data_IF_699403749983
#
_entry.id   IF_699403749983
#
_cell.length_a   1.000
_cell.length_b   1.000
_cell.length_c   1.000
_cell.angle_alpha   90.00
_cell.angle_beta   90.00
_cell.angle_gamma   90.00
#
_symmetry.space_group_name_H-M   'P 1'
#
loop_
_entity.id
_entity.type
_entity.pdbx_description
1 polymer ?
#
# COMPACT_ATOMS: atom_id res chain seq x y z
N UNK A 1 -17.90 5.92 22.35
CA UNK A 1 -16.83 4.89 22.60
C UNK A 1 -17.26 3.74 23.36
N UNK A 2 -17.32 4.27 24.43
CA UNK A 2 -17.68 3.10 25.49
C UNK A 2 -18.77 1.96 25.61
N UNK A 3 -19.84 2.94 24.37
CA UNK A 3 -21.08 2.06 24.43
C UNK A 3 -20.71 1.08 23.23
N UNK A 4 -19.84 1.58 22.42
CA UNK A 4 -19.24 0.45 21.03
C UNK A 4 -18.85 -0.19 21.43
N UNK A 5 -17.70 -0.38 22.64
CA UNK A 5 -17.17 -1.37 22.93
C UNK A 5 -18.23 -1.93 23.72
N UNK A 6 -18.89 -1.99 24.55
CA UNK A 6 -19.62 -2.74 25.43
C UNK A 6 -20.61 -3.45 24.38
N UNK A 7 -20.70 -2.80 23.58
CA UNK A 7 -22.13 -3.67 22.57
C UNK A 7 -20.84 -5.02 21.99
N UNK A 8 -19.76 -4.87 21.56
CA UNK A 8 -18.81 -5.59 20.54
C UNK A 8 -18.48 -6.74 21.93
N UNK A 9 -18.04 -6.33 23.23
CA UNK A 9 -18.27 -7.37 24.53
C UNK A 9 -19.25 -7.94 24.70
N UNK A 10 -20.64 -7.64 24.23
CA UNK A 10 -22.18 -8.71 24.53
C UNK A 10 -22.00 -9.33 23.40
N UNK A 11 -21.66 -8.97 22.38
CA UNK A 11 -21.78 -10.18 20.91
C UNK A 11 -20.96 -11.22 20.70
N UNK A 12 -19.80 -10.91 21.46
CA UNK A 12 -18.26 -11.68 21.65
C UNK A 12 -18.70 -12.96 22.76
N UNK A 13 -19.55 -12.43 23.59
CA UNK A 13 -19.95 -13.47 24.56
C UNK A 13 -21.92 -13.99 24.38
N UNK A 14 -21.91 -13.61 23.12
CA UNK A 14 -23.44 -14.12 22.46
C UNK A 14 -23.24 -15.87 21.81
N UNK A 15 -23.88 -16.74 22.17
CA UNK A 15 -23.86 -17.54 21.01
C UNK A 15 -24.67 -17.62 19.90
N UNK A 16 -25.36 -16.40 19.20
CA UNK A 16 -26.13 -16.28 18.32
C UNK A 16 -25.43 -16.81 17.07
N UNK A 17 -26.71 -17.59 15.93
CA UNK A 17 -26.39 -18.07 14.67
C UNK A 17 -25.66 -16.95 13.50
N UNK A 18 -25.67 -15.87 13.77
CA UNK A 18 -25.33 -14.55 12.88
C UNK A 18 -24.13 -14.08 13.62
N UNK A 19 -23.10 -14.74 14.62
CA UNK A 19 -22.45 -13.95 15.37
C UNK A 19 -21.17 -13.08 14.14
N UNK A 20 -20.78 -13.62 13.06
CA UNK A 20 -20.11 -13.16 12.37
C UNK A 20 -20.33 -11.90 12.07
N UNK A 21 -21.66 -11.59 11.32
CA UNK A 21 -22.20 -10.46 10.96
C UNK A 21 -22.68 -9.49 11.72
N UNK A 22 -22.85 -9.42 13.16
CA UNK A 22 -22.90 -9.15 14.39
C UNK A 22 -21.68 -8.07 15.09
N UNK A 23 -20.87 -8.62 14.62
CA UNK A 23 -19.03 -8.80 15.53
C UNK A 23 -18.74 -7.65 14.17
N UNK A 24 -18.85 -7.92 12.69
CA UNK A 24 -18.82 -6.87 11.79
C UNK A 24 -19.21 -5.45 11.79
N UNK A 25 -21.03 -5.80 12.01
CA UNK A 25 -21.81 -4.56 12.42
C UNK A 25 -21.45 -3.88 13.54
N UNK A 26 -20.81 -4.21 14.51
CA UNK A 26 -20.19 -3.81 15.92
C UNK A 26 -18.72 -3.21 15.64
N UNK A 27 -17.59 -3.57 15.19
CA UNK A 27 -16.56 -3.17 14.99
C UNK A 27 -16.79 -1.85 13.58
N UNK A 28 -17.45 -1.54 12.86
CA UNK A 28 -17.81 -0.90 11.79
C UNK A 28 -18.27 0.75 12.71
N UNK A 29 -19.38 -0.05 13.51
CA UNK A 29 -19.60 1.51 14.92
C UNK A 29 -18.35 1.51 15.72
N UNK A 30 -17.76 0.69 15.82
CA UNK A 30 -16.38 1.16 17.17
C UNK A 30 -15.70 2.11 16.13
N UNK A 31 -15.45 1.83 14.55
CA UNK A 31 -14.40 2.57 13.81
C UNK A 31 -15.23 3.85 13.64
N UNK A 32 -16.11 4.17 13.45
CA UNK A 32 -17.16 5.49 13.84
C UNK A 32 -16.99 6.37 14.83
N UNK A 33 -16.99 5.33 15.94
CA UNK A 33 -16.76 6.51 16.95
C UNK A 33 -15.01 6.61 17.68
N UNK A 34 -14.36 5.93 16.79
CA UNK A 34 -12.87 6.57 16.59
C UNK A 34 -12.52 7.55 15.99
N UNK A 35 -13.37 7.96 14.94
CA UNK A 35 -12.74 9.10 14.12
C UNK A 35 -13.63 10.20 15.26
N UNK A 36 -14.40 10.22 15.94
CA UNK A 36 -15.47 11.11 16.31
C UNK A 36 -14.23 11.12 17.90
N UNK A 37 -13.67 10.62 18.44
CA UNK A 37 -13.15 10.92 19.26
C UNK A 37 -11.27 11.39 19.51
N UNK A 38 -11.17 11.54 21.08
CA UNK A 38 -9.57 12.46 21.19
C UNK A 38 -8.44 11.13 21.36
N UNK A 39 -7.53 11.04 21.05
CA UNK A 39 -6.22 10.48 21.38
C UNK A 39 -6.08 9.97 22.82
N UNK A 40 -6.68 10.44 23.57
CA UNK A 40 -6.81 10.47 25.09
C UNK A 40 -8.01 9.58 25.33
N UNK A 41 -8.61 9.57 24.86
CA UNK A 41 -10.11 8.71 25.05
C UNK A 41 -9.37 7.31 24.65
N UNK A 42 -9.52 7.24 23.03
CA UNK A 42 -9.01 5.96 22.38
C UNK A 42 -8.08 5.27 23.31
N UNK A 43 -6.93 5.76 23.78
CA UNK A 43 -5.70 4.94 24.13
C UNK A 43 -6.09 4.10 26.11
N UNK A 44 -7.36 4.59 26.26
CA UNK A 44 -8.33 3.75 27.48
C UNK A 44 -8.45 2.62 27.28
N UNK A 45 -9.25 2.17 26.40
CA UNK A 45 -10.09 0.80 26.16
C UNK A 45 -9.20 -0.23 25.96
N UNK A 46 -7.88 -0.40 25.22
CA UNK A 46 -7.23 -1.46 25.89
C UNK A 46 -8.29 -2.74 24.68
N UNK A 47 -8.05 -2.70 23.59
CA UNK A 47 -8.91 -3.33 22.81
C UNK A 47 -8.17 -5.15 22.31
N UNK A 48 -6.96 -5.31 23.13
CA UNK A 48 -6.60 -6.37 22.45
C UNK A 48 -7.28 -7.77 22.29
N UNK A 49 -7.84 -8.43 24.15
CA UNK A 49 -8.41 -9.88 23.49
C UNK A 49 -9.32 -9.10 22.78
N UNK A 50 -10.49 -8.54 22.60
CA UNK A 50 -11.38 -8.23 22.18
C UNK A 50 -11.39 -8.20 20.30
N UNK A 51 -10.21 -7.52 20.09
CA UNK A 51 -10.30 -7.49 18.31
C UNK A 51 -9.53 -9.03 17.87
N UNK A 52 -9.12 -9.49 18.60
CA UNK A 52 -8.55 -11.32 18.42
C UNK A 52 -9.40 -11.95 18.40
N UNK A 53 -10.14 -11.90 19.70
CA UNK A 53 -11.56 -12.98 19.37
C UNK A 53 -12.49 -12.71 18.34
N UNK A 54 -12.38 -11.11 18.25
CA UNK A 54 -13.72 -10.38 16.90
C UNK A 54 -13.35 -11.19 15.46
N UNK A 55 -11.59 -11.40 15.18
CA UNK A 55 -11.25 -11.71 14.01
C UNK A 55 -11.85 -13.29 13.97
N UNK A 56 -11.48 -14.08 15.03
CA UNK A 56 -11.61 -15.33 15.20
C UNK A 56 -12.73 -16.12 14.99
N UNK A 57 -13.98 -14.77 15.18
CA UNK A 57 -15.10 -15.69 15.34
C UNK A 57 -16.00 -14.68 14.04
N UNK A 58 -14.89 -14.56 13.48
CA UNK A 58 -15.72 -13.64 11.83
C UNK A 58 -15.56 -15.09 10.81
N UNK A 59 -16.11 -15.13 9.86
CA UNK A 59 -16.11 -16.16 8.91
C UNK A 59 -15.19 -15.63 7.23
N UNK A 60 -14.02 -16.46 6.71
CA UNK A 60 -13.24 -16.18 5.87
C UNK A 60 -13.29 -14.93 5.23
N UNK A 61 -14.87 -15.03 4.72
CA UNK A 61 -15.43 -14.10 3.90
C UNK A 61 -15.49 -12.55 4.29
N UNK A 62 -15.42 -12.59 5.22
CA UNK A 62 -15.84 -11.04 5.98
C UNK A 62 -14.07 -10.99 6.39
N UNK A 63 -13.12 -11.51 6.45
CA UNK A 63 -11.51 -11.01 6.69
C UNK A 63 -10.75 -9.95 6.18
N UNK A 64 -11.33 -10.02 4.71
CA UNK A 64 -10.66 -8.45 4.12
C UNK A 64 -11.36 -7.71 4.47
N UNK A 65 -12.56 -7.30 4.88
CA UNK A 65 -13.30 -6.24 5.32
C UNK A 65 -13.04 -5.74 6.84
N UNK A 66 -12.47 -6.82 7.95
CA UNK A 66 -11.70 -6.87 9.10
C UNK A 66 -10.89 -5.74 8.45
N UNK A 67 -9.45 -6.64 8.02
CA UNK A 67 -8.41 -6.20 7.74
C UNK A 67 -8.76 -4.36 6.91
N UNK A 68 -9.28 -4.30 6.19
CA UNK A 68 -9.60 -3.06 6.00
C UNK A 68 -9.60 -1.98 6.97
N UNK A 69 -10.42 -2.84 7.67
CA UNK A 69 -10.42 -1.37 9.53
C UNK A 69 -9.88 -1.81 10.52
N UNK A 70 -8.96 -2.33 10.23
CA UNK A 70 -7.76 -2.80 11.18
C UNK A 70 -6.88 -1.55 11.45
N UNK A 71 -6.26 -0.75 10.62
CA UNK A 71 -5.61 0.61 10.54
C UNK A 71 -5.81 1.47 11.41
N UNK A 72 -7.18 1.78 11.81
CA UNK A 72 -8.13 2.37 12.68
C UNK A 72 -8.25 1.52 14.03
N UNK A 73 -8.15 0.58 14.07
CA UNK A 73 -8.38 -0.65 15.39
C UNK A 73 -7.46 -0.37 15.69
N UNK A 74 -6.09 -0.94 15.16
CA UNK A 74 -5.01 -0.73 16.11
C UNK A 74 -4.37 -0.08 17.25
N UNK A 75 -4.95 1.32 16.43
CA UNK A 75 -5.14 2.60 17.78
C UNK A 75 -5.15 2.21 18.77
N UNK A 76 -5.98 1.49 19.46
CA UNK A 76 -6.96 1.18 20.66
C UNK A 76 -6.52 0.29 21.45
N UNK A 77 -4.95 -0.65 20.42
CA UNK A 77 -4.24 -1.87 21.23
C UNK A 77 -3.55 -1.32 21.89
N UNK A 78 -3.27 -1.88 23.18
CA UNK A 78 -2.18 -1.77 23.81
C UNK A 78 -0.86 -2.57 23.42
N UNK A 79 -0.92 -3.25 22.16
CA UNK A 79 -0.25 -3.78 22.21
C UNK A 79 -0.59 -4.73 20.55
N UNK A 80 -0.05 -3.83 19.47
CA UNK A 80 -0.71 -4.63 18.28
C UNK A 80 -0.32 -6.09 17.38
N UNK A 81 0.95 -6.22 18.64
CA UNK A 81 1.14 -7.84 18.11
C UNK A 81 0.32 -8.49 18.35
N UNK A 82 -0.38 -8.54 19.24
CA UNK A 82 -1.57 -9.42 19.68
C UNK A 82 -2.62 -9.71 18.19
N UNK A 83 -2.43 -8.74 17.26
CA UNK A 83 -3.71 -9.47 16.34
C UNK A 83 -2.68 -10.06 14.94
N UNK A 84 -1.43 -9.93 15.21
CA UNK A 84 -0.79 -10.12 14.11
C UNK A 84 -0.79 -11.54 13.79
N UNK A 85 -0.06 -12.32 14.85
CA UNK A 85 -0.49 -14.03 14.04
C UNK A 85 -1.62 -14.55 13.45
N UNK A 86 -2.63 -13.58 13.54
CA UNK A 86 -4.24 -13.62 13.26
C UNK A 86 -4.47 -13.38 11.72
N UNK A 87 -3.51 -12.47 11.61
CA UNK A 87 -3.04 -11.76 9.51
C UNK A 87 -2.23 -12.13 8.87
N UNK A 88 -0.66 -12.56 9.84
CA UNK A 88 0.36 -12.31 9.36
C UNK A 88 -0.09 -13.58 7.76
N UNK A 89 -0.65 -14.44 7.85
CA UNK A 89 -1.17 -15.24 6.96
C UNK A 89 -1.65 -15.27 5.28
N UNK A 90 -2.12 -13.54 5.60
CA UNK A 90 -2.53 -13.08 4.68
C UNK A 90 -1.72 -11.83 4.06
N UNK A 91 -0.80 -11.91 4.56
CA UNK A 91 0.53 -11.21 4.28
C UNK A 91 1.36 -11.62 2.95
N UNK A 92 0.93 -12.16 2.16
CA UNK A 92 1.53 -12.71 0.83
C UNK A 92 0.81 -12.63 -0.22
N UNK A 93 1.58 -13.23 -1.20
CA UNK A 93 1.48 -12.40 -2.87
C UNK A 93 0.17 -13.30 -3.58
N UNK A 94 -0.43 -14.57 -2.92
CA UNK A 94 -1.77 -15.12 -3.06
C UNK A 94 -2.55 -14.65 -2.44
N UNK A 95 -2.68 -13.86 -1.58
CA UNK A 95 -3.83 -13.53 -0.74
C UNK A 95 -4.43 -11.57 -1.89
N UNK A 96 -5.53 -12.12 -2.15
CA UNK A 96 -5.78 -11.08 -2.78
C UNK A 96 -6.30 -9.31 -2.50
N UNK A 97 -6.23 -9.29 -0.78
CA UNK A 97 -6.33 -8.34 0.10
C UNK A 97 -4.83 -7.84 1.04
N UNK A 98 -3.60 -8.65 0.60
CA UNK A 98 -2.61 -9.01 1.10
C UNK A 98 -1.71 -7.30 1.55
N UNK A 99 -2.18 -6.46 0.22
CA UNK A 99 -2.00 -4.73 0.48
C UNK A 99 -2.42 -4.17 1.29
N UNK A 100 -3.70 -4.34 1.61
CA UNK A 100 -4.21 -4.29 3.28
C UNK A 100 -4.14 -4.54 4.20
N UNK A 101 -3.21 -5.76 4.62
CA UNK A 101 -2.60 -6.14 5.83
C UNK A 101 -1.25 -5.73 5.91
N UNK A 102 -0.77 -5.57 4.92
CA UNK A 102 0.75 -4.56 4.55
C UNK A 102 0.02 -2.79 5.47
N UNK A 103 -0.75 -2.64 5.37
CA UNK A 103 -0.93 -0.99 5.79
C UNK A 103 -0.89 -1.21 7.06
N UNK A 104 -1.81 -2.47 7.29
CA UNK A 104 -1.75 -2.97 9.05
C UNK A 104 -0.27 -2.95 9.77
N UNK A 105 0.43 -3.68 8.83
CA UNK A 105 1.93 -3.85 9.31
C UNK A 105 2.45 -2.68 9.52
N UNK A 106 2.35 -1.53 8.49
CA UNK A 106 3.57 -0.52 8.27
C UNK A 106 2.43 0.46 9.76
N UNK A 107 1.07 0.85 9.28
CA UNK A 107 0.48 1.33 11.09
C UNK A 107 1.45 0.81 12.33
N UNK A 108 1.58 -0.11 11.95
CA UNK A 108 2.45 -1.17 13.25
C UNK A 108 3.50 -0.82 13.47
N UNK A 109 3.88 -0.84 12.41
CA UNK A 109 5.83 0.00 12.09
C UNK A 109 5.99 1.43 12.77
N UNK A 110 4.77 2.12 12.14
CA UNK A 110 4.98 3.82 11.99
C UNK A 110 4.76 3.83 13.39
N UNK A 111 3.54 3.68 14.22
CA UNK A 111 3.19 4.24 15.41
C UNK A 111 3.91 3.77 16.36
N UNK A 112 3.98 2.26 16.64
CA UNK A 112 4.72 1.78 17.47
C UNK A 112 6.11 1.22 17.68
N UNK A 113 6.97 1.72 16.54
CA UNK A 113 8.05 1.46 16.13
C UNK A 113 8.70 -0.15 15.84
N UNK A 114 7.58 -1.28 15.51
CA UNK A 114 7.95 -2.33 15.19
C UNK A 114 9.22 -2.61 14.21
N UNK A 115 9.70 -3.66 14.42
CA UNK A 115 10.52 -4.13 13.48
C UNK A 115 9.69 -4.85 12.68
N UNK A 116 9.81 -5.18 11.17
CA UNK A 116 9.39 -6.15 10.39
C UNK A 116 10.75 -6.47 9.08
N UNK A 117 11.22 -7.41 9.36
CA UNK A 117 12.16 -7.69 8.77
C UNK A 117 11.47 -8.66 7.65
N UNK A 118 11.97 -8.17 6.50
CA UNK A 118 11.53 -8.27 4.92
C UNK A 118 10.19 -7.55 5.02
N UNK A 119 9.66 -6.47 5.23
CA UNK A 119 8.68 -5.63 4.89
C UNK A 119 8.39 -5.61 3.87
N UNK A 120 9.28 -4.71 2.75
CA UNK A 120 9.91 -4.42 1.86
C UNK A 120 9.53 -5.25 0.49
N UNK A 121 10.30 -6.55 1.03
CA UNK A 121 10.40 -7.53 -0.21
C UNK A 121 9.23 -8.01 -0.05
N UNK A 122 8.19 -8.52 1.07
CA UNK A 122 6.61 -8.70 0.94
C UNK A 122 5.71 -8.17 0.40
N UNK A 123 6.02 -7.11 0.97
CA UNK A 123 5.21 -5.80 0.36
C UNK A 123 5.20 -5.71 -1.13
N UNK A 124 6.53 -5.51 -1.57
CA UNK A 124 6.76 -5.67 -3.22
C UNK A 124 6.13 -7.14 -3.92
N UNK A 125 6.53 -8.23 -3.37
CA UNK A 125 5.83 -9.66 -3.56
C UNK A 125 4.03 -9.29 -3.78
N UNK A 126 3.96 -8.94 -2.96
CA UNK A 126 1.93 -8.77 -2.85
C UNK A 126 1.75 -7.38 -4.08
N UNK A 127 2.29 -6.70 -4.77
CA UNK A 127 1.72 -6.01 -5.84
C UNK A 127 1.81 -6.71 -7.17
N UNK A 128 0.80 -6.99 -7.32
CA UNK A 128 0.64 -7.79 -8.41
C UNK A 128 -0.72 -6.87 -9.51
N UNK A 129 -0.62 -7.11 -10.36
CA UNK A 129 -1.50 -6.45 -11.33
C UNK A 129 -3.23 -6.61 -10.67
N UNK A 130 -3.23 -7.83 -10.48
CA UNK A 130 -4.82 -7.97 -10.09
C UNK A 130 -5.33 -7.44 -8.39
N UNK A 131 -4.13 -7.66 -7.45
CA UNK A 131 -3.93 -6.48 -6.36
C UNK A 131 -4.21 -5.46 -6.25
N UNK A 132 -3.35 -4.64 -6.93
CA UNK A 132 -3.31 -3.36 -7.07
C UNK A 132 -4.59 -2.67 -8.00
N UNK A 133 -5.25 -3.21 -8.57
CA UNK A 133 -6.79 -2.84 -9.51
C UNK A 133 -7.49 -2.00 -8.61
N UNK A 134 -7.97 -3.34 -7.78
CA UNK A 134 -9.32 -2.85 -6.68
C UNK A 134 -8.91 -1.65 -5.91
N UNK A 135 -9.23 -0.55 -5.54
CA UNK A 135 -9.07 0.59 -5.22
C UNK A 135 -7.50 0.79 -5.22
N UNK A 136 -7.26 1.24 -6.59
CA UNK A 136 -6.22 1.57 -6.83
C UNK A 136 -5.28 2.63 -6.42
N UNK A 137 -5.95 3.14 -6.37
CA UNK A 137 -6.17 4.94 -5.51
C UNK A 137 -5.35 4.78 -4.69
N UNK A 138 -6.10 4.04 -3.07
CA UNK A 138 -5.28 3.96 -1.71
C UNK A 138 -4.31 3.15 -1.76
N UNK A 139 -4.41 2.19 -2.99
CA UNK A 139 -2.99 1.45 -2.90
C UNK A 139 -1.99 2.09 -3.37
N UNK A 140 -2.16 3.15 -4.61
CA UNK A 140 -0.80 3.48 -5.14
C UNK A 140 -0.37 4.27 -3.93
N UNK A 141 -1.30 5.20 -3.16
CA UNK A 141 -0.98 5.74 -2.12
C UNK A 141 -0.41 5.46 -1.17
N UNK A 142 -0.89 4.55 -0.45
CA UNK A 142 0.51 3.58 0.76
C UNK A 142 1.56 3.35 0.28
N UNK A 143 1.79 2.63 -1.08
CA UNK A 143 3.17 2.55 -1.76
C UNK A 143 3.99 3.79 -1.64
N UNK A 144 3.23 5.19 -1.59
CA UNK A 144 4.01 6.33 -1.99
C UNK A 144 3.88 6.37 -0.61
N UNK A 145 3.52 6.03 0.28
CA UNK A 145 4.00 6.44 1.76
C UNK A 145 4.50 5.41 2.06
N UNK A 146 5.04 4.23 1.93
CA UNK A 146 6.06 3.38 2.49
C UNK A 146 7.38 3.36 1.75
N UNK A 147 7.57 4.56 0.75
CA UNK A 147 8.97 4.84 0.13
C UNK A 147 9.05 6.23 -0.23
N UNK A 148 8.40 7.29 0.86
CA UNK A 148 8.19 8.73 1.10
C UNK A 148 9.36 8.56 2.07
N UNK A 149 9.88 8.21 3.13
CA UNK A 149 11.04 7.78 3.95
C UNK A 149 12.46 8.14 3.25
N UNK A 150 12.95 8.88 3.20
CA UNK A 150 14.24 9.02 2.37
C UNK A 150 15.70 8.06 3.48
N UNK A 151 14.94 7.38 4.41
CA UNK A 151 15.69 6.30 4.85
C UNK A 151 15.48 5.05 3.37
N UNK A 152 14.76 5.21 2.89
CA UNK A 152 14.22 3.75 1.82
C UNK A 152 15.57 3.78 1.11
N UNK A 153 16.18 1.90 0.54
CA UNK A 153 17.20 2.20 0.12
C UNK A 153 17.13 2.06 -0.99
N UNK A 154 17.73 2.75 -1.95
CA UNK A 154 17.52 3.22 -3.59
C UNK A 154 17.28 2.04 -4.48
N UNK A 155 17.99 0.68 -3.95
CA UNK A 155 18.04 -0.08 -4.62
C UNK A 155 16.03 -1.14 -4.25
N UNK A 156 15.47 -1.05 -3.24
CA UNK A 156 14.12 -0.96 -3.15
C UNK A 156 13.36 -0.07 -3.96
N UNK A 157 13.49 1.28 -3.98
CA UNK A 157 12.96 2.36 -4.64
C UNK A 157 13.35 2.43 -6.26
N UNK A 158 14.33 1.53 -6.51
CA UNK A 158 14.50 0.97 -8.05
C UNK A 158 13.81 -0.07 -8.29
N UNK A 159 13.46 -1.24 -7.55
CA UNK A 159 12.45 -2.32 -7.39
C UNK A 159 11.25 -2.07 -7.73
N UNK A 160 10.69 -1.42 -6.94
CA UNK A 160 9.13 -0.64 -6.79
C UNK A 160 8.96 -0.29 -8.14
N UNK A 161 10.07 1.22 -8.53
CA UNK A 161 9.40 2.15 -9.74
C UNK A 161 9.55 0.59 -11.12
N UNK A 162 10.47 -0.33 -11.09
CA UNK A 162 10.46 -1.32 -12.06
C UNK A 162 9.41 -2.55 -12.36
N UNK A 163 8.74 -3.02 -11.21
CA UNK A 163 7.80 -3.33 -10.96
C UNK A 163 6.49 -2.96 -11.22
N UNK A 164 6.01 -1.56 -11.12
CA UNK A 164 5.00 -0.91 -11.23
C UNK A 164 4.69 -0.36 -12.66
N UNK A 165 6.36 -0.14 -13.10
CA UNK A 165 6.68 -0.15 -14.79
C UNK A 165 6.04 -1.05 -15.52
N UNK A 166 6.62 -2.61 -15.13
CA UNK A 166 6.06 -3.67 -15.62
C UNK A 166 4.17 -3.89 -15.48
N UNK A 167 3.85 -3.76 -14.13
CA UNK A 167 2.71 -3.46 -14.18
C UNK A 167 1.45 -2.51 -15.26
N UNK A 168 1.91 -1.88 -15.39
CA UNK A 168 1.45 -0.46 -16.10
C UNK A 168 1.27 -1.08 -17.59
N UNK A 169 1.59 -2.41 -17.98
CA UNK A 169 1.70 -2.61 -19.24
C UNK A 169 0.53 -3.94 -18.93
N UNK A 170 0.36 -4.15 -18.04
CA UNK A 170 -0.80 -5.23 -18.19
C UNK A 170 -2.51 -4.78 -17.38
N UNK A 171 -2.52 -3.78 -17.04
CA UNK A 171 -3.89 -2.52 -16.57
C UNK A 171 -4.95 -1.75 -17.69
N UNK A 172 -5.24 -1.46 -17.55
CA UNK A 172 -5.99 -0.54 -17.97
C UNK A 172 -5.89 0.66 -18.24
N UNK A 173 -6.26 1.79 -19.47
CA UNK A 173 -5.08 2.32 -19.48
C UNK A 173 -5.36 3.55 -18.57
N UNK A 174 -6.94 3.94 -17.88
CA UNK A 174 -6.84 4.61 -16.50
C UNK A 174 -6.14 4.34 -14.85
N UNK A 175 -5.81 3.06 -15.20
CA UNK A 175 -4.39 2.35 -14.14
C UNK A 175 -3.46 2.74 -14.28
N UNK A 176 -2.51 2.85 -15.47
CA UNK A 176 -1.60 2.76 -16.31
C UNK A 176 -1.15 4.35 -15.73
N UNK A 177 -2.00 5.08 -16.30
CA UNK A 177 -1.87 6.51 -16.15
C UNK A 177 -1.47 6.67 -14.64
N UNK A 178 -2.46 6.41 -13.39
CA UNK A 178 -2.02 6.72 -12.14
C UNK A 178 -0.80 5.96 -11.63
N UNK A 179 -0.53 4.75 -12.23
CA UNK A 179 1.13 4.07 -11.89
C UNK A 179 1.82 4.61 -12.30
N UNK A 180 1.70 5.46 -13.44
CA UNK A 180 2.56 6.57 -14.21
C UNK A 180 2.84 7.67 -13.18
N UNK A 181 2.17 8.09 -12.70
CA UNK A 181 1.85 9.18 -11.53
C UNK A 181 2.39 8.84 -10.55
N UNK A 182 2.62 7.83 -9.58
CA UNK A 182 2.91 7.25 -8.75
C UNK A 182 4.37 7.03 -9.11
N UNK A 183 4.79 6.37 -10.02
CA UNK A 183 6.04 6.13 -10.54
C UNK A 183 7.35 7.64 -9.90
N UNK A 184 6.16 8.54 -10.93
CA UNK A 184 6.72 9.68 -10.87
C UNK A 184 7.11 10.43 -9.73
N UNK A 185 6.03 10.08 -8.72
CA UNK A 185 6.33 10.87 -7.35
C UNK A 185 7.86 9.99 -6.93
N UNK A 186 7.53 8.67 -6.70
CA UNK A 186 8.62 7.49 -6.25
C UNK A 186 9.81 8.62 -6.80
N UNK A 187 10.08 8.93 -8.27
CA UNK A 187 11.56 9.16 -8.73
C UNK A 187 11.90 10.72 -7.96
N UNK A 188 10.67 11.49 -7.37
CA UNK A 188 10.88 13.00 -6.91
C UNK A 188 11.55 12.80 -5.50
N UNK A 189 11.16 11.33 -4.66
CA UNK A 189 11.48 11.06 -3.37
C UNK A 189 13.02 10.85 -3.43
N UNK A 190 13.05 9.58 -4.36
CA UNK A 190 14.27 9.05 -4.83
C UNK A 190 14.81 9.88 -6.37
N UNK A 191 15.84 10.89 -6.48
CA UNK A 191 16.23 11.37 -7.41
C UNK A 191 17.56 11.06 -8.10
N UNK A 192 17.96 10.01 -7.61
CA UNK A 192 18.96 8.95 -8.14
C UNK A 192 18.40 7.91 -8.93
N UNK A 193 17.34 7.77 -9.14
CA UNK A 193 16.21 6.53 -10.07
C UNK A 193 16.38 6.87 -11.20
N UNK A 194 15.77 8.11 -11.37
CA UNK A 194 15.61 8.85 -12.62
C UNK A 194 16.90 8.23 -13.57
N UNK A 195 18.15 7.70 -13.72
CA UNK A 195 18.81 7.08 -14.43
C UNK A 195 18.10 5.97 -15.08
N UNK A 196 17.19 5.03 -14.45
CA UNK A 196 16.53 4.15 -14.86
C UNK A 196 15.70 4.08 -16.26
N UNK A 197 14.97 5.75 -16.14
CA UNK A 197 14.84 6.33 -17.45
C UNK A 197 15.58 6.63 -18.27
N UNK A 198 16.63 6.32 -18.49
CA UNK A 198 17.79 7.10 -19.48
C UNK A 198 18.99 5.71 -20.13
N UNK A 199 18.79 5.90 -21.54
CA UNK A 199 18.95 5.02 -22.00
C UNK A 199 20.44 3.52 -21.76
N UNK A 200 21.06 4.78 -20.98
CA UNK A 200 23.16 4.40 -20.81
C UNK A 200 22.46 3.71 -19.17
N UNK A 201 21.35 3.41 -18.49
CA UNK A 201 21.34 2.46 -17.60
C UNK A 201 20.86 1.21 -18.15
N UNK A 202 21.13 0.74 -19.36
CA UNK A 202 21.09 -0.41 -19.52
C UNK A 202 21.93 -1.30 -19.26
N UNK A 203 21.50 -2.45 -19.17
CA UNK A 203 22.55 -3.71 -18.59
C UNK A 203 22.20 -4.94 -19.63
N UNK A 204 23.06 -5.27 -20.40
CA UNK A 204 22.94 -6.57 -21.44
C UNK A 204 22.99 -7.73 -20.51
N UNK A 205 23.88 -7.74 -19.16
CA UNK A 205 23.70 -9.09 -18.35
C UNK A 205 22.44 -9.75 -18.06
N UNK A 206 21.67 -8.58 -17.69
CA UNK A 206 19.95 -8.39 -17.07
C UNK A 206 18.75 -8.33 -18.94
N UNK A 207 19.45 -8.69 -19.83
CA UNK A 207 18.64 -7.89 -20.92
C UNK A 207 17.23 -9.41 -21.34
N UNK A 208 17.55 -10.06 -20.72
CA UNK A 208 16.49 -11.42 -20.91
C UNK A 208 16.32 -12.49 -19.61
N UNK A 209 16.53 -10.90 -18.66
CA UNK A 209 15.84 -11.02 -16.61
C UNK A 209 14.24 -11.82 -16.96
N UNK A 210 14.07 -13.02 -16.85
CA UNK A 210 12.33 -13.24 -17.01
C UNK A 210 11.73 -12.92 -15.53
N UNK A 211 11.95 -12.45 -14.40
CA UNK A 211 11.57 -12.04 -13.68
C UNK A 211 12.00 -10.57 -12.90
N UNK A 212 11.63 -9.81 -12.22
CA UNK A 212 11.26 -8.77 -11.61
C UNK A 212 11.57 -8.93 -10.11
N UNK A 213 12.69 -9.28 -9.54
CA UNK A 213 12.85 -9.88 -7.88
C UNK A 213 13.26 -8.07 -7.29
N UNK A 214 13.58 -8.30 -5.89
CA UNK A 214 14.13 -6.87 -5.37
C UNK A 214 15.45 -6.38 -5.81
N UNK A 215 16.79 -7.86 -6.16
CA UNK A 215 17.59 -7.39 -6.22
C UNK A 215 18.21 -7.68 -7.16
N UNK A 216 17.22 -8.31 -8.46
CA UNK A 216 17.86 -8.55 -10.10
C UNK A 216 16.55 -8.26 -10.52
N UNK A 217 16.92 -7.20 -11.61
CA UNK A 217 16.16 -6.95 -12.71
C UNK A 217 17.14 -6.06 -13.49
N UNK A 218 16.47 -5.93 -14.30
CA UNK A 218 16.56 -4.38 -15.49
C UNK A 218 16.18 -3.43 -15.39
N UNK A 219 17.87 -2.17 -15.18
CA UNK A 219 16.93 -1.21 -14.50
C UNK A 219 16.75 -0.18 -15.43
N UNK A 220 16.96 -0.43 -16.83
CA UNK A 220 16.35 0.32 -17.98
C UNK A 220 14.74 -0.15 -18.14
N UNK A 221 14.30 1.32 -18.16
CA UNK A 221 12.53 1.20 -18.36
C UNK A 221 12.33 1.51 -19.77
N UNK A 222 12.13 -0.42 -20.17
CA UNK A 222 11.52 -0.64 -21.42
C UNK A 222 10.19 -0.22 -21.84
N UNK A 223 9.46 -0.18 -20.60
CA UNK A 223 8.07 0.14 -20.32
C UNK A 223 7.42 1.73 -20.67
N UNK A 224 8.29 2.60 -20.14
CA UNK A 224 8.52 3.71 -20.74
C UNK A 224 8.44 3.98 -22.32
N UNK A 225 9.50 3.21 -22.96
CA UNK A 225 9.27 3.49 -24.35
C UNK A 225 8.21 2.72 -25.58
N UNK A 226 7.46 1.64 -24.85
CA UNK A 226 6.48 1.09 -24.75
C UNK A 226 5.21 2.40 -25.23
N UNK A 227 4.81 2.63 -23.27
CA UNK A 227 4.11 3.67 -23.28
C UNK A 227 4.48 5.31 -23.77
N UNK A 228 5.41 5.16 -24.13
CA UNK A 228 5.46 6.73 -25.20
C UNK A 228 4.77 6.65 -26.15
N UNK A 229 4.24 5.57 -26.95
CA UNK A 229 3.47 4.94 -28.16
C UNK A 229 1.78 5.26 -27.87
N UNK A 230 1.61 5.35 -26.26
CA UNK A 230 0.19 4.96 -26.12
C UNK A 230 -0.76 6.66 -26.30
N UNK A 231 -1.97 6.56 -25.63
CA UNK A 231 -2.87 7.59 -25.41
C UNK A 231 -2.16 8.86 -24.85
N UNK A 232 -2.77 10.14 -25.36
CA UNK A 232 -1.88 11.66 -25.03
C UNK A 232 -2.09 11.61 -23.65
N UNK A 233 -3.29 11.50 -22.60
CA UNK A 233 -2.72 12.03 -21.26
C UNK A 233 -0.95 10.17 -20.75
N UNK A 234 -1.15 9.28 -21.10
CA UNK A 234 -0.26 8.36 -20.63
C UNK A 234 1.06 9.44 -21.48
N UNK A 235 1.36 9.36 -22.81
CA UNK A 235 2.53 10.09 -23.28
C UNK A 235 3.03 11.39 -22.44
N UNK A 236 2.20 11.84 -22.13
CA UNK A 236 1.97 13.71 -21.19
C UNK A 236 3.53 13.26 -20.50
N UNK A 237 2.68 12.06 -19.18
CA UNK A 237 3.21 11.59 -18.09
C UNK A 237 4.36 11.08 -18.32
N UNK A 238 4.71 10.16 -19.55
CA UNK A 238 6.24 9.29 -19.78
C UNK A 238 6.91 10.26 -19.94
N UNK A 239 6.75 11.58 -20.88
CA UNK A 239 7.30 12.16 -21.20
C UNK A 239 7.91 13.17 -20.10
N UNK A 240 7.38 14.20 -19.26
CA UNK A 240 7.20 14.58 -17.70
C UNK A 240 8.37 13.30 -17.24
N UNK A 241 8.40 12.14 -17.20
CA UNK A 241 9.34 11.55 -16.57
C UNK A 241 10.42 11.21 -17.29
N UNK A 242 10.80 11.52 -18.69
CA UNK A 242 11.53 11.26 -19.78
C UNK A 242 12.56 12.58 -19.28
N UNK A 243 11.66 13.91 -19.51
CA UNK A 243 12.10 15.35 -19.37
C UNK A 243 12.82 15.40 -17.91
N UNK A 244 12.13 15.03 -16.47
CA UNK A 244 12.95 15.44 -15.38
C UNK A 244 14.18 14.58 -15.35
N UNK A 245 14.03 13.08 -15.97
CA UNK A 245 14.72 12.48 -15.92
C UNK A 245 16.63 13.67 -16.75
N UNK A 246 16.37 14.15 -17.66
CA UNK A 246 17.28 14.75 -18.26
C UNK A 246 17.78 15.64 -17.55
N UNK A 247 16.64 16.71 -17.37
CA UNK A 247 16.99 18.23 -17.14
C UNK A 247 16.56 18.16 -15.23
N UNK A 248 17.46 17.95 -14.52
CA UNK A 248 17.70 18.56 -12.99
C UNK A 248 16.70 19.52 -12.41
N UNK A 249 16.91 20.82 -13.16
CA UNK A 249 16.10 21.59 -12.72
C UNK A 249 14.62 21.59 -13.03
N UNK A 250 14.14 20.81 -13.98
CA UNK A 250 12.93 20.70 -13.79
C UNK A 250 11.94 19.79 -13.42
N UNK A 251 12.94 19.86 -11.93
CA UNK A 251 12.52 18.62 -11.11
C UNK A 251 11.71 19.65 -10.02
N UNK A 252 10.99 19.31 -9.36
CA UNK A 252 10.12 20.26 -8.30
C UNK A 252 11.09 20.24 -6.92
N UNK A 253 11.32 21.28 -6.50
CA UNK A 253 12.20 21.27 -4.75
C UNK A 253 11.46 21.22 -3.66
N UNK A 254 9.83 21.21 -3.53
CA UNK A 254 9.42 20.57 -2.26
C UNK A 254 8.17 19.73 -2.84
N UNK A 255 8.08 18.36 -1.60
CA UNK A 255 6.96 17.42 -2.55
C UNK A 255 6.09 17.60 -0.55
N UNK A 256 4.91 17.26 -1.21
CA UNK A 256 4.15 16.74 -0.24
C UNK A 256 3.41 15.99 -0.10
N UNK A 257 3.15 14.41 0.54
CA UNK A 257 1.96 13.83 0.18
C UNK A 257 0.30 14.77 0.51
N UNK A 258 0.70 15.82 1.59
CA UNK A 258 -0.85 15.54 1.94
C UNK A 258 -1.91 16.21 1.00
N UNK A 259 -1.51 16.43 0.04
CA UNK A 259 -2.58 16.93 -1.00
C UNK A 259 -2.62 16.40 -2.63
N UNK A 260 -2.13 15.39 -2.61
CA UNK A 260 -1.71 14.08 -3.71
C UNK A 260 -3.13 13.97 -3.86
N UNK A 261 -3.29 14.07 -5.40
CA UNK A 261 -4.98 13.38 -6.31
C UNK A 261 -4.23 12.99 -7.42
N UNK A 262 -4.66 12.00 -7.93
CA UNK A 262 -4.22 10.88 -9.18
C UNK A 262 -5.53 11.62 -10.70
N UNK A 263 -4.70 12.61 -11.14
CA UNK A 263 -4.98 13.37 -12.68
C UNK A 263 -6.02 12.15 -13.27
N UNK A 264 -7.19 12.84 -13.65
CA UNK A 264 -8.21 11.73 -14.62
C UNK A 264 -6.87 11.66 -15.83
N UNK A 265 -7.21 10.57 -16.74
CA UNK A 265 -6.78 10.18 -18.03
C UNK A 265 -7.11 11.20 -19.09
N UNK A 266 -6.92 12.01 -19.57
CA UNK A 266 -6.98 12.66 -21.11
C UNK A 266 -6.78 11.64 -22.04
N UNK A 267 -7.94 11.69 -22.96
CA UNK A 267 -8.18 10.65 -24.22
C UNK A 267 -7.68 11.62 -25.03
#
# INVERSE_FOLDING_TARGET
>A
MEQAVANLGLILESRAENKSKMVMEALEGLVKSILGSSYEEIANYELDEMLTESFDKTVCEDHKRFVEMLPDLVSCMRDPRNIFPAIERYFNPECDFSIDVAKVVFVMKRDFGFEFDGFHSTLFDCITSRNIEEDIEKKLLFILMTLEDGSTPLAVAKAFIKKLCNISLQVKSSHCHKILWTILWIMRFHPMTYVMARKESFRKDLEWAVSIEMDSFQPYLFELDILGESLEGIKKIVNLIKREAVHAKSRPKLLSLTDISFPRLEI
#
